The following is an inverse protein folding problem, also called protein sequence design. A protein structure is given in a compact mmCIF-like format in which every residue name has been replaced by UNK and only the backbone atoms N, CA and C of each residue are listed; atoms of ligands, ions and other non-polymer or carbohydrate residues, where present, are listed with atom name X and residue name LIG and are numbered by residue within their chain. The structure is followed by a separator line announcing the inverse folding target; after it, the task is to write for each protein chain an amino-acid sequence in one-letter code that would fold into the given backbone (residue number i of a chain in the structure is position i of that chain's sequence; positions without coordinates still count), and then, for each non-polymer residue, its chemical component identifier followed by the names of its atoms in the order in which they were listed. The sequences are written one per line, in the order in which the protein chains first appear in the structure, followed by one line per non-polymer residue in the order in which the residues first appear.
data_IF_591950461394
#
_entry.id   IF_591950461394
#
_cell.length_a   1.000
_cell.length_b   1.000
_cell.length_c   1.000
_cell.angle_alpha   90.00
_cell.angle_beta   90.00
_cell.angle_gamma   90.00
#
_symmetry.space_group_name_H-M   'P 1'
#
loop_
_entity.id
_entity.type
_entity.pdbx_description
1 polymer ?
#
# COMPACT_ATOMS: atom_id res chain seq x y z
N UNK A 1 16.60 22.48 -31.28
CA UNK A 1 16.67 20.78 -31.77
C UNK A 1 15.77 20.15 -31.63
N UNK A 2 15.02 19.53 -32.96
CA UNK A 2 13.36 19.04 -32.77
C UNK A 2 14.06 17.27 -32.27
N UNK A 3 12.65 17.20 -31.54
CA UNK A 3 12.86 15.37 -30.56
C UNK A 3 11.85 15.25 -31.67
N UNK A 4 11.82 15.00 -33.02
CA UNK A 4 10.73 14.02 -33.73
C UNK A 4 11.70 13.25 -34.33
N UNK A 5 11.52 11.64 -34.12
CA UNK A 5 11.62 10.42 -34.33
C UNK A 5 11.75 9.28 -33.76
N UNK A 6 11.53 9.11 -32.75
CA UNK A 6 11.46 7.90 -31.72
C UNK A 6 10.65 7.77 -31.27
N UNK A 7 9.43 7.03 -31.34
CA UNK A 7 8.05 6.85 -30.80
C UNK A 7 8.13 6.49 -29.34
N UNK A 8 8.02 7.58 -28.72
CA UNK A 8 8.94 8.18 -26.72
C UNK A 8 7.98 6.51 -26.43
N UNK A 9 9.15 5.49 -26.20
CA UNK A 9 8.25 4.55 -25.41
C UNK A 9 7.21 5.24 -23.90
N UNK A 10 5.98 4.54 -24.17
CA UNK A 10 4.88 5.12 -23.10
C UNK A 10 4.42 3.73 -22.69
N UNK A 11 4.48 3.52 -21.02
CA UNK A 11 3.51 2.27 -20.36
C UNK A 11 2.70 3.94 -19.55
N UNK A 12 1.49 2.59 -19.19
CA UNK A 12 0.30 3.43 -18.52
C UNK A 12 0.08 2.47 -16.72
N UNK A 13 0.59 3.10 -15.90
CA UNK A 13 0.14 1.97 -14.25
C UNK A 13 -1.73 2.35 -14.32
N UNK A 14 -2.45 1.60 -14.22
CA UNK A 14 -3.65 1.60 -13.81
C UNK A 14 -3.86 0.86 -12.60
N UNK A 15 -4.37 1.23 -11.36
CA UNK A 15 -4.57 0.23 -10.15
C UNK A 15 -4.53 -0.93 -10.51
N UNK A 16 -5.99 -1.36 -11.56
CA UNK A 16 -6.12 -3.17 -11.04
C UNK A 16 -4.95 -3.59 -11.37
N UNK A 17 -3.96 -3.32 -12.40
CA UNK A 17 -2.49 -4.59 -12.29
C UNK A 17 -2.11 -4.94 -11.47
N UNK A 18 -2.53 -3.74 -10.63
CA UNK A 18 -1.54 -3.65 -8.93
C UNK A 18 -1.95 -3.58 -8.05
N UNK A 19 -3.07 -3.62 -7.72
CA UNK A 19 -4.00 -4.12 -6.31
C UNK A 19 -3.40 -5.12 -5.60
N UNK A 20 -3.25 -6.11 -6.00
CA UNK A 20 -2.53 -7.26 -4.85
C UNK A 20 -1.35 -6.14 -4.00
N UNK A 21 -0.09 -5.48 -4.70
CA UNK A 21 0.85 -4.95 -4.23
C UNK A 21 0.61 -3.37 -3.19
N UNK A 22 -0.76 -2.89 -4.02
CA UNK A 22 -1.72 -1.98 -3.41
C UNK A 22 -2.15 -2.29 -1.68
N UNK A 23 -2.65 -3.42 -1.93
CA UNK A 23 -2.88 -3.98 -0.43
C UNK A 23 -2.18 -4.52 0.06
N UNK A 24 -0.92 -5.22 0.28
CA UNK A 24 0.19 -5.38 0.35
C UNK A 24 0.87 -4.45 1.51
N UNK A 25 1.20 -3.57 0.80
CA UNK A 25 1.49 -1.89 0.80
C UNK A 25 0.95 -1.94 2.29
N UNK A 26 -0.46 -1.58 1.62
CA UNK A 26 -1.39 -0.80 2.82
C UNK A 26 -1.67 -1.65 4.36
N UNK A 27 -1.17 -2.81 3.94
CA UNK A 27 -1.09 -4.13 5.29
C UNK A 27 0.29 -3.61 6.49
N UNK A 28 1.29 -3.17 5.24
CA UNK A 28 2.44 -3.12 6.11
C UNK A 28 2.00 -1.82 6.42
N UNK A 29 1.15 -0.48 5.90
CA UNK A 29 1.35 0.83 6.35
C UNK A 29 0.27 0.77 7.39
N UNK A 30 0.02 -0.25 7.46
CA UNK A 30 -1.67 -0.58 8.48
C UNK A 30 -0.58 -0.89 10.04
N UNK A 31 -0.21 -1.72 9.85
CA UNK A 31 1.23 -2.12 10.77
C UNK A 31 1.78 -1.57 11.51
N UNK A 32 2.39 -0.44 10.45
CA UNK A 32 3.72 0.45 10.97
C UNK A 32 2.83 1.35 11.79
N UNK A 33 2.11 2.16 11.26
CA UNK A 33 1.51 3.18 12.09
C UNK A 33 0.76 2.70 13.21
N UNK A 34 0.18 1.37 13.34
CA UNK A 34 -0.81 0.85 14.42
C UNK A 34 0.73 1.01 15.19
N UNK A 35 1.59 0.40 15.13
CA UNK A 35 3.02 0.29 15.75
C UNK A 35 3.36 1.61 16.70
N UNK A 36 3.86 3.03 15.13
CA UNK A 36 3.90 3.70 15.57
C UNK A 36 2.95 4.56 16.94
N UNK A 37 1.69 4.59 16.48
CA UNK A 37 0.76 4.87 17.95
C UNK A 37 0.45 4.04 19.43
N UNK A 38 1.40 2.63 18.98
CA UNK A 38 1.29 2.17 20.49
C UNK A 38 0.21 1.61 20.59
N UNK A 39 -0.88 1.50 19.85
CA UNK A 39 -2.48 1.20 20.27
C UNK A 39 -3.21 1.51 19.16
N UNK A 40 -4.64 0.46 19.39
CA UNK A 40 -5.05 1.07 17.85
C UNK A 40 -5.98 2.30 18.79
N UNK A 41 -6.36 2.83 17.39
CA UNK A 41 -7.46 4.10 17.93
C UNK A 41 -8.58 3.59 18.82
N UNK A 42 -8.48 4.46 19.61
CA UNK A 42 -10.04 4.16 20.52
C UNK A 42 -11.29 4.98 19.81
N UNK A 43 -12.44 5.09 20.35
CA UNK A 43 -13.69 5.60 19.41
C UNK A 43 -13.64 5.44 18.62
N UNK A 44 -14.08 4.48 18.00
CA UNK A 44 -14.04 3.97 16.92
C UNK A 44 -15.51 4.57 16.32
N UNK A 45 -16.54 5.14 16.48
CA UNK A 45 -17.55 6.03 16.03
C UNK A 45 -17.48 6.99 15.53
N UNK A 46 -16.29 7.60 15.75
CA UNK A 46 -14.91 8.80 14.86
C UNK A 46 -14.12 8.28 13.53
N UNK A 47 -14.38 7.05 13.28
CA UNK A 47 -13.83 6.57 11.77
C UNK A 47 -14.69 7.07 10.80
N UNK A 48 -15.88 7.21 10.63
CA UNK A 48 -16.79 7.65 9.16
C UNK A 48 -15.94 8.89 9.16
N UNK A 49 -16.40 9.58 10.37
CA UNK A 49 -15.70 10.90 9.88
C UNK A 49 -14.43 11.59 9.92
N UNK A 50 -13.50 10.94 10.52
CA UNK A 50 -11.90 10.25 9.72
C UNK A 50 -11.69 10.56 8.58
N UNK A 51 -12.50 9.02 8.25
CA UNK A 51 -12.46 8.67 6.96
C UNK A 51 -12.88 10.10 5.75
N UNK A 52 -13.69 10.98 5.81
CA UNK A 52 -14.43 11.57 5.53
C UNK A 52 -13.43 12.72 5.02
N UNK A 53 -13.01 13.38 6.02
CA UNK A 53 -11.91 14.35 6.61
C UNK A 53 -10.58 13.89 5.77
N UNK A 54 -9.93 12.67 5.79
CA UNK A 54 -8.87 12.42 5.49
C UNK A 54 -8.61 12.09 4.06
N UNK A 55 -9.88 11.59 3.52
CA UNK A 55 -10.10 11.47 1.90
C UNK A 55 -10.32 13.51 1.29
N UNK A 56 -10.68 14.09 1.69
CA UNK A 56 -10.60 15.15 1.35
C UNK A 56 -9.18 16.08 1.54
N UNK A 57 -8.59 15.88 2.53
CA UNK A 57 -7.61 16.48 2.95
C UNK A 57 -6.78 15.48 2.33
N UNK A 58 -6.41 14.86 2.20
CA UNK A 58 -5.41 13.54 1.39
C UNK A 58 -5.32 14.54 -0.24
N UNK A 59 -6.52 14.20 -1.10
CA UNK A 59 -6.26 15.07 -2.36
C UNK A 59 -6.34 16.34 -2.69
N UNK A 60 -6.81 16.89 -1.80
CA UNK A 60 -6.09 18.58 -1.26
C UNK A 60 -4.68 18.55 -1.28
N UNK A 61 -3.97 17.77 -0.82
CA UNK A 61 -2.64 18.18 -0.60
C UNK A 61 -1.80 17.84 -1.86
N UNK A 62 -2.28 16.84 -2.28
CA UNK A 62 -2.08 16.40 -3.99
C UNK A 62 -1.90 17.69 -4.37
N UNK A 63 -3.07 17.97 -4.47
CA UNK A 63 -3.53 18.92 -5.49
C UNK A 63 -2.46 20.62 -5.18
N UNK A 64 -2.49 20.78 -4.29
CA UNK A 64 -1.65 21.82 -3.52
C UNK A 64 -0.18 21.64 -3.98
N UNK A 65 0.38 20.29 -3.28
CA UNK A 65 1.42 19.85 -3.89
C UNK A 65 1.80 19.90 -5.85
N UNK A 66 0.66 19.82 -6.17
CA UNK A 66 0.95 20.07 -7.37
C UNK A 66 0.85 21.55 -8.30
N UNK A 67 -0.04 22.28 -7.52
CA UNK A 67 0.07 23.65 -8.06
C UNK A 67 1.18 24.17 -7.36
N UNK A 68 1.73 23.76 -6.39
CA UNK A 68 3.18 24.72 -5.82
C UNK A 68 4.46 24.06 -6.49
N UNK A 69 4.39 23.02 -6.98
CA UNK A 69 6.01 22.10 -8.47
C UNK A 69 5.28 23.17 -9.72
N UNK A 70 4.38 24.00 -9.99
CA UNK A 70 4.06 24.52 -11.28
C UNK A 70 2.73 23.80 -11.93
N UNK A 71 2.14 23.04 -11.68
CA UNK A 71 0.82 22.83 -12.02
C UNK A 71 -0.24 23.64 -12.68
N UNK A 72 -0.56 23.86 -13.97
CA UNK A 72 -1.50 24.87 -13.99
C UNK A 72 -2.94 24.56 -14.08
N UNK A 73 -3.31 22.66 -14.61
CA UNK A 73 -4.23 22.43 -14.49
C UNK A 73 -4.67 21.22 -13.10
N UNK A 74 -5.20 21.29 -12.43
CA UNK A 74 -5.19 19.95 -11.67
C UNK A 74 -6.98 19.92 -11.54
N UNK A 75 -7.55 19.02 -11.87
CA UNK A 75 -8.30 17.76 -11.46
C UNK A 75 -9.09 17.04 -10.69
N UNK A 76 -10.40 17.11 -9.60
CA UNK A 76 -10.49 16.19 -9.17
C UNK A 76 -11.09 15.06 -9.65
N UNK A 77 -11.11 14.07 -9.27
CA UNK A 77 -12.24 12.60 -10.03
C UNK A 77 -12.53 11.94 -8.62
N UNK A 78 -12.98 10.24 -9.51
CA UNK A 78 -13.28 9.34 -8.65
C UNK A 78 -11.98 8.32 -9.13
N UNK A 79 -10.92 7.61 -8.17
CA UNK A 79 -10.27 6.74 -8.81
C UNK A 79 -10.85 5.39 -8.52
N UNK A 80 -10.42 4.49 -9.90
CA UNK A 80 -11.00 3.19 -10.39
C UNK A 80 -9.88 2.15 -10.51
N UNK A 81 -10.62 0.81 -10.13
CA UNK A 81 -9.92 -0.25 -10.43
C UNK A 81 -10.95 -0.63 -11.04
N UNK A 82 -10.58 -0.82 -12.33
CA UNK A 82 -11.59 -1.35 -13.82
C UNK A 82 -12.99 -0.14 -13.42
N UNK A 83 -13.76 -1.35 -12.98
CA UNK A 83 -15.07 -1.16 -12.53
C UNK A 83 -15.74 -0.16 -11.09
N UNK A 84 -14.60 -0.62 -10.16
CA UNK A 84 -14.85 -0.34 -9.08
C UNK A 84 -14.50 1.33 -8.82
N UNK A 85 -15.23 2.01 -8.15
CA UNK A 85 -14.76 2.77 -7.58
C UNK A 85 -13.92 2.95 -6.24
N UNK A 86 -12.82 2.91 -5.98
CA UNK A 86 -12.16 2.67 -4.92
C UNK A 86 -11.68 3.95 -3.91
N UNK A 87 -11.98 5.10 -4.85
CA UNK A 87 -11.41 6.51 -4.06
C UNK A 87 -11.87 7.60 -4.61
N UNK A 88 -11.38 8.61 -3.86
CA UNK A 88 -11.17 9.82 -4.70
C UNK A 88 -9.72 10.14 -5.34
N UNK A 89 -9.55 10.96 -6.39
CA UNK A 89 -8.51 11.06 -7.21
C UNK A 89 -8.06 12.73 -7.51
N UNK A 90 -6.82 12.85 -8.05
CA UNK A 90 -6.37 14.09 -8.20
C UNK A 90 -5.64 13.77 -10.10
N UNK A 91 -5.99 14.30 -10.59
CA UNK A 91 -5.61 14.80 -12.10
C UNK A 91 -4.93 15.67 -12.27
N UNK A 92 -3.42 15.46 -12.84
CA UNK A 92 -2.07 16.55 -13.26
C UNK A 92 -2.20 16.14 -14.92
N UNK A 93 -3.22 17.05 -15.73
CA UNK A 93 -3.36 16.70 -16.84
C UNK A 93 -2.34 17.09 -17.38
N UNK A 94 -1.30 17.92 -16.97
CA UNK A 94 0.11 18.11 -18.20
C UNK A 94 1.51 17.12 -17.31
N UNK A 95 2.27 17.07 -18.57
CA UNK A 95 3.16 16.43 -17.80
C UNK A 95 4.21 16.81 -17.08
N UNK A 96 5.00 16.34 -15.87
CA UNK A 96 5.71 16.71 -14.92
C UNK A 96 6.73 15.88 -14.62
N UNK A 97 8.18 16.66 -14.92
CA UNK A 97 8.88 15.69 -14.57
C UNK A 97 9.21 14.50 -13.04
N UNK A 98 9.96 13.25 -13.01
CA UNK A 98 9.34 12.54 -12.54
C UNK A 98 9.56 12.68 -11.14
N UNK A 99 10.41 13.69 -10.55
CA UNK A 99 11.31 14.45 -9.10
C UNK A 99 9.49 14.84 -8.77
N UNK A 100 9.21 16.11 -9.45
CA UNK A 100 8.33 16.81 -8.61
C UNK A 100 7.24 15.52 -8.90
N UNK A 101 6.89 14.98 -9.81
CA UNK A 101 6.08 13.90 -9.72
C UNK A 101 5.62 13.21 -8.66
N UNK A 102 6.92 12.27 -7.95
CA UNK A 102 6.73 11.67 -6.61
C UNK A 102 6.94 12.84 -5.64
N UNK A 103 7.00 13.77 -5.62
CA UNK A 103 6.93 14.86 -4.40
C UNK A 103 5.46 15.21 -4.42
N UNK A 104 4.72 15.10 -5.49
CA UNK A 104 2.90 15.35 -5.37
C UNK A 104 2.67 14.00 -4.83
N UNK A 105 3.52 12.96 -5.70
CA UNK A 105 2.52 11.81 -5.09
C UNK A 105 2.38 11.67 -3.29
N UNK A 106 3.92 11.30 -2.94
CA UNK A 106 4.03 11.22 -1.61
C UNK A 106 3.99 12.62 -1.00
N UNK A 107 3.26 13.54 -1.03
CA UNK A 107 2.82 15.03 -0.69
C UNK A 107 1.77 14.37 1.08
N UNK A 108 0.99 13.91 0.51
CA UNK A 108 -0.05 13.39 1.69
C UNK A 108 0.89 12.53 2.88
N UNK A 109 1.40 11.65 2.31
CA UNK A 109 1.96 10.60 3.15
C UNK A 109 3.00 11.82 4.06
N UNK A 110 4.05 12.00 3.55
CA UNK A 110 4.88 13.17 4.06
C UNK A 110 4.64 14.57 4.85
N UNK A 111 3.79 15.37 4.22
CA UNK A 111 2.79 16.17 5.38
C UNK A 111 1.61 15.94 5.98
N UNK A 112 1.33 15.26 5.69
CA UNK A 112 -0.32 14.81 6.97
C UNK A 112 0.12 14.14 7.82
N UNK A 113 0.97 13.12 7.74
CA UNK A 113 1.43 11.61 8.70
C UNK A 113 2.11 12.46 10.10
N UNK A 114 3.57 13.16 9.80
CA UNK A 114 4.03 13.47 11.09
C UNK A 114 3.11 14.50 11.88
N UNK A 115 2.12 15.14 11.55
CA UNK A 115 1.44 16.07 12.83
C UNK A 115 0.35 15.61 13.08
N UNK A 116 -0.16 14.31 12.10
CA UNK A 116 -1.27 14.04 12.82
C UNK A 116 -0.55 12.90 13.82
N UNK A 117 0.36 12.37 13.67
CA UNK A 117 0.54 11.33 14.55
C UNK A 117 1.34 12.41 16.11
N UNK A 118 2.41 13.43 15.88
CA UNK A 118 2.92 14.20 16.49
C UNK A 118 1.11 14.74 17.60
N UNK A 119 0.10 15.06 17.12
CA UNK A 119 -1.36 15.64 17.60
C UNK A 119 -1.95 14.39 18.52
N UNK A 120 -1.56 12.98 17.72
CA UNK A 120 -2.40 11.87 18.41
C UNK A 120 -1.51 11.61 19.54
N UNK A 121 -0.40 11.52 19.96
CA UNK A 121 0.71 11.84 21.03
C UNK A 121 0.41 12.48 22.07
N UNK A 122 0.31 14.20 21.70
CA UNK A 122 0.19 15.01 22.31
C UNK A 122 -1.12 14.97 23.32
N UNK A 123 -1.99 13.68 23.08
CA UNK A 123 -3.04 13.96 23.82
C UNK A 123 -4.60 14.66 23.91
N UNK A 124 -5.33 14.78 25.02
CA UNK A 124 -6.19 14.91 24.93
C UNK A 124 -7.09 15.01 24.24
N UNK A 125 -8.63 15.46 24.16
CA UNK A 125 -10.15 14.87 23.44
C UNK A 125 -9.99 14.50 22.29
N UNK A 126 -9.30 15.18 21.26
CA UNK A 126 -9.44 14.88 20.46
C UNK A 126 -8.21 13.76 19.73
N UNK A 127 -7.33 13.29 20.67
CA UNK A 127 -6.35 12.25 20.45
C UNK A 127 -6.35 11.20 19.55
N UNK A 128 -7.82 10.54 19.86
CA UNK A 128 -8.56 9.13 19.20
C UNK A 128 -8.55 9.86 17.94
N UNK A 129 -9.35 10.74 17.28
CA UNK A 129 -9.79 11.06 16.01
C UNK A 129 -8.50 12.10 15.07
N UNK A 130 -7.60 12.30 15.35
CA UNK A 130 -5.88 12.70 15.09
C UNK A 130 -5.29 11.23 15.19
N UNK A 131 -5.58 9.95 15.64
CA UNK A 131 -5.13 8.74 16.00
C UNK A 131 -5.40 8.04 14.30
N UNK A 132 -7.09 8.49 14.34
CA UNK A 132 -7.69 7.69 13.23
C UNK A 132 -7.14 8.13 11.94
N UNK A 133 -6.72 9.87 12.16
CA UNK A 133 -6.39 10.49 10.80
C UNK A 133 -4.93 10.28 10.31
N UNK A 134 -4.17 9.72 11.49
CA UNK A 134 -2.75 9.30 10.85
C UNK A 134 -2.86 7.77 10.05
N UNK A 135 -3.40 6.98 11.07
CA UNK A 135 -3.55 5.54 10.59
C UNK A 135 -4.33 5.62 8.85
N UNK A 136 -5.74 6.39 8.63
CA UNK A 136 -6.32 5.79 7.39
C UNK A 136 -4.88 7.29 6.14
N UNK A 137 -4.87 7.92 6.97
CA UNK A 137 -3.77 8.59 5.75
C UNK A 137 -2.61 7.76 5.28
N UNK A 138 -1.99 6.95 6.23
CA UNK A 138 -0.98 6.32 5.80
C UNK A 138 -0.96 4.82 5.46
N UNK A 139 -2.70 4.32 5.46
CA UNK A 139 -2.88 2.95 4.91
C UNK A 139 -3.52 3.71 3.18
N UNK A 140 -4.17 4.83 3.17
CA UNK A 140 -4.90 5.51 2.27
C UNK A 140 -3.57 6.05 0.93
N UNK A 141 -2.15 5.82 1.34
CA UNK A 141 -0.86 6.47 0.68
C UNK A 141 -1.01 5.20 0.01
N UNK A 142 -1.17 3.77 0.42
CA UNK A 142 -0.32 2.91 -0.04
C UNK A 142 -0.47 2.86 -1.69
N UNK A 143 -1.61 3.59 -2.42
CA UNK A 143 -1.55 3.79 -3.64
C UNK A 143 -0.32 4.14 -4.16
N UNK A 144 0.11 5.81 -3.91
CA UNK A 144 0.93 6.62 -4.37
C UNK A 144 2.26 6.20 -3.89
N UNK A 145 2.15 5.37 -2.78
CA UNK A 145 3.82 4.48 -2.16
C UNK A 145 4.23 3.43 -3.94
N UNK A 146 2.72 2.63 -4.30
CA UNK A 146 3.26 1.76 -5.17
C UNK A 146 3.94 2.27 -6.47
N UNK A 147 2.31 3.46 -6.87
CA UNK A 147 2.48 4.03 -8.45
C UNK A 147 4.35 4.91 -8.14
N UNK A 148 4.53 5.70 -7.09
CA UNK A 148 6.03 6.33 -6.93
C UNK A 148 6.88 5.27 -6.95
N UNK A 149 6.95 4.28 -6.81
CA UNK A 149 7.76 2.83 -6.94
C UNK A 149 7.97 2.56 -8.27
N UNK A 150 6.71 2.31 -8.69
CA UNK A 150 6.91 1.71 -10.31
C UNK A 150 7.28 3.30 -11.15
N UNK A 151 7.22 4.30 -10.67
CA UNK A 151 6.99 5.16 -11.58
C UNK A 151 9.17 5.74 -11.83
N UNK A 152 9.33 5.65 -10.39
CA UNK A 152 10.67 5.97 -10.36
C UNK A 152 11.65 4.59 -10.68
N UNK A 153 11.70 3.76 -10.81
CA UNK A 153 12.11 2.55 -11.31
C UNK A 153 12.10 2.56 -12.85
N UNK A 154 11.84 3.35 -13.91
CA UNK A 154 11.37 3.83 -14.91
C UNK A 154 12.74 4.70 -15.26
N UNK A 155 13.19 5.30 -14.44
CA UNK A 155 14.19 6.82 -14.54
C UNK A 155 14.10 8.19 -14.58
N UNK A 156 14.63 9.02 -15.15
CA UNK A 156 14.58 10.67 -15.60
C UNK A 156 13.46 10.13 -16.78
N UNK A 157 12.33 10.25 -16.32
CA UNK A 157 11.20 10.57 -16.76
C UNK A 157 9.94 11.99 -17.03
N UNK A 158 9.14 11.56 -17.73
CA UNK A 158 8.11 12.65 -17.76
C UNK A 158 6.81 11.75 -17.49
N UNK A 159 5.47 12.12 -16.38
CA UNK A 159 4.47 11.78 -15.74
C UNK A 159 3.40 12.53 -15.78
N UNK A 160 2.26 11.85 -16.93
CA UNK A 160 1.11 12.92 -16.67
C UNK A 160 0.14 11.75 -15.45
N UNK A 161 -0.34 12.77 -14.46
CA UNK A 161 -1.16 12.12 -13.76
C UNK A 161 -2.44 12.04 -14.37
N UNK A 162 -3.60 11.03 -14.60
CA UNK A 162 -5.17 10.87 -15.07
C UNK A 162 -5.98 11.14 -13.79
N UNK A 163 -5.34 10.86 -12.81
CA UNK A 163 -6.40 10.63 -11.72
C UNK A 163 -6.35 9.35 -11.44
N UNK A 164 -7.49 8.28 -12.01
CA UNK A 164 -7.27 6.85 -12.43
C UNK A 164 -5.82 5.53 -12.75
N UNK A 165 -4.95 6.73 -13.16
CA UNK A 165 -4.03 5.92 -14.03
C UNK A 165 -2.85 7.16 -13.99
N UNK A 166 -1.52 6.39 -14.05
CA UNK A 166 -0.40 7.48 -14.74
C UNK A 166 0.07 6.92 -16.06
N UNK A 167 0.21 8.19 -17.05
CA UNK A 167 1.23 8.27 -18.15
C UNK A 167 2.90 8.15 -17.67
N UNK A 168 3.47 7.10 -17.82
CA UNK A 168 4.86 7.27 -18.17
C UNK A 168 5.54 7.26 -19.22
N UNK A 169 6.24 8.86 -20.15
CA UNK A 169 6.81 8.91 -21.17
C UNK A 169 8.26 8.37 -20.60
N UNK A 170 8.78 8.02 -21.29
CA UNK A 170 10.06 6.74 -21.00
C UNK A 170 10.33 5.58 -20.90
N UNK A 171 11.59 5.16 -20.48
CA UNK A 171 11.72 3.39 -20.26
C UNK A 171 10.79 2.85 -19.49
N UNK A 172 10.47 1.43 -19.71
CA UNK A 172 9.60 0.51 -18.74
C UNK A 172 10.59 0.28 -17.35
N UNK A 173 8.92 0.40 -16.51
CA UNK A 173 9.97 0.34 -15.35
C UNK A 173 10.87 -1.40 -15.62
N UNK A 174 11.94 -1.21 -14.51
CA UNK A 174 13.22 -1.90 -14.20
C UNK A 174 12.45 -3.29 -13.85
N UNK A 175 12.91 -4.32 -14.26
CA UNK A 175 12.32 -5.79 -13.94
C UNK A 175 12.32 -6.58 -12.74
N UNK A 176 13.56 -5.78 -12.14
CA UNK A 176 13.93 -6.17 -10.66
C UNK A 176 13.10 -5.29 -9.88
N UNK A 177 13.02 -4.11 -9.65
CA UNK A 177 11.99 -3.24 -9.10
C UNK A 177 10.59 -3.78 -9.03
N UNK A 178 10.37 -3.76 -10.20
CA UNK A 178 8.85 -5.06 -9.81
C UNK A 178 9.08 -6.03 -9.24
N UNK A 179 10.18 -7.35 -9.62
CA UNK A 179 9.87 -8.23 -8.48
C UNK A 179 10.03 -7.72 -6.99
N UNK A 180 11.18 -6.92 -6.48
CA UNK A 180 11.36 -6.18 -5.49
C UNK A 180 9.88 -6.13 -4.52
N UNK A 181 9.41 -5.10 -5.39
CA UNK A 181 7.70 -4.84 -5.12
C UNK A 181 6.77 -6.01 -5.07
N UNK A 182 6.97 -6.92 -6.04
CA UNK A 182 5.63 -8.40 -5.66
C UNK A 182 6.28 -8.63 -4.35
N UNK A 183 8.04 -8.74 -4.79
CA UNK A 183 8.30 -9.05 -3.01
C UNK A 183 7.65 -8.52 -1.83
N UNK A 184 7.88 -7.60 -1.20
CA UNK A 184 8.03 -6.67 -0.58
C UNK A 184 6.21 -6.69 -0.42
N UNK A 185 5.12 -6.45 -0.90
CA UNK A 185 3.71 -7.11 -1.21
C UNK A 185 3.35 -8.30 0.11
N UNK A 186 4.59 -9.10 -1.19
CA UNK A 186 3.75 -10.33 -0.73
C UNK A 186 4.34 -10.62 1.09
N UNK A 187 5.53 -10.50 1.21
CA UNK A 187 6.24 -10.50 2.84
C UNK A 187 5.22 -9.22 4.02
N UNK A 188 4.88 -8.44 3.29
CA UNK A 188 3.95 -7.77 3.98
C UNK A 188 2.02 -8.50 4.32
N UNK A 189 1.92 -9.33 3.40
CA UNK A 189 0.60 -9.98 3.16
C UNK A 189 0.49 -11.36 3.73
N UNK A 190 2.02 -12.20 3.65
CA UNK A 190 1.53 -13.05 3.67
C UNK A 190 1.97 -13.76 5.16
N UNK A 191 1.77 -12.83 6.24
CA UNK A 191 2.13 -12.95 7.78
C UNK A 191 0.40 -13.15 8.55
N UNK A 192 -0.24 -12.16 7.76
CA UNK A 192 -2.08 -11.75 8.62
C UNK A 192 -2.17 -13.04 7.84
N UNK A 193 -1.95 -13.10 6.60
CA UNK A 193 -2.90 -14.46 5.85
C UNK A 193 -2.43 -15.95 6.44
N UNK A 194 -0.94 -16.04 6.70
CA UNK A 194 -0.81 -17.54 7.74
C UNK A 194 -1.38 -17.77 9.33
N UNK A 195 -0.98 -16.54 9.23
CA UNK A 195 -1.83 -16.46 11.27
C UNK A 195 -3.72 -16.98 10.94
N UNK A 196 -4.09 -16.32 9.86
CA UNK A 196 -5.81 -16.30 9.70
C UNK A 196 -6.15 -17.69 9.33
N UNK A 197 -4.94 -18.46 8.40
CA UNK A 197 -5.16 -20.08 7.81
C UNK A 197 -4.96 -20.82 8.98
N UNK A 198 -3.76 -20.47 9.73
CA UNK A 198 -3.46 -21.26 11.06
C UNK A 198 -4.70 -21.49 11.66
N UNK A 199 -4.83 -19.92 12.57
CA UNK A 199 -6.43 -20.26 13.36
C UNK A 199 -7.49 -20.74 13.06
N UNK A 200 -7.84 -21.19 11.10
CA UNK A 200 -8.59 -21.87 11.14
C UNK A 200 -8.04 -23.03 11.27
N UNK A 201 -7.21 -23.85 10.68
CA UNK A 201 -6.74 -24.83 10.69
C UNK A 201 -6.66 -25.34 12.44
N UNK A 202 -6.42 -24.58 13.24
CA UNK A 202 -5.95 -24.81 14.81
C UNK A 202 -7.76 -25.23 15.35
N UNK A 203 -8.52 -24.60 14.99
CA UNK A 203 -9.72 -24.12 15.52
C UNK A 203 -10.90 -25.58 14.74
N UNK A 204 -10.17 -26.04 13.73
CA UNK A 204 -10.88 -27.53 13.22
C UNK A 204 -9.93 -29.10 13.45
N UNK A 205 -8.88 -28.50 14.46
CA UNK A 205 -8.35 -29.86 14.97
C UNK A 205 -8.48 -30.30 16.76
N UNK A 206 -8.94 -31.56 17.12
CA UNK A 206 -9.37 -31.89 18.07
C UNK A 206 -7.97 -31.79 19.11
N UNK A 207 -8.64 -31.62 20.31
CA UNK A 207 -7.25 -31.88 21.40
C UNK A 207 -6.65 -30.36 21.52
N UNK A 208 -5.83 -30.73 22.53
CA UNK A 208 -4.91 -29.10 23.05
C UNK A 208 -3.22 -29.45 22.01
N UNK A 209 -2.82 -28.60 21.48
CA UNK A 209 -1.55 -28.08 21.22
C UNK A 209 -0.53 -27.11 21.00
N UNK A 210 0.59 -27.18 21.20
CA UNK A 210 1.95 -25.64 21.21
C UNK A 210 2.60 -26.21 20.44
N UNK A 211 2.84 -25.34 19.17
CA UNK A 211 3.58 -25.52 18.37
C UNK A 211 4.77 -24.06 18.36
N UNK A 212 6.07 -24.98 18.75
CA UNK A 212 7.06 -23.95 18.92
C UNK A 212 8.03 -24.06 17.72
N UNK A 213 8.67 -22.64 17.46
CA UNK A 213 9.81 -22.59 16.40
C UNK A 213 11.17 -22.00 16.48
N UNK A 214 11.95 -22.49 16.48
CA UNK A 214 13.12 -21.80 17.72
C UNK A 214 12.96 -21.03 18.38
N UNK A 215 12.24 -21.72 19.61
CA UNK A 215 12.00 -21.04 20.88
C UNK A 215 10.59 -19.84 20.84
N UNK A 216 10.42 -19.63 19.28
CA UNK A 216 8.69 -18.68 19.34
C UNK A 216 7.69 -19.39 19.23
N UNK A 217 6.85 -18.78 20.14
CA UNK A 217 5.49 -19.54 19.83
C UNK A 217 4.67 -19.39 18.17
N UNK A 218 4.48 -20.25 17.21
CA UNK A 218 3.76 -20.55 16.43
C UNK A 218 2.38 -20.34 16.66
N UNK A 219 1.96 -21.26 17.38
CA UNK A 219 0.47 -21.65 17.42
C UNK A 219 0.49 -21.97 18.75
N UNK A 220 -0.75 -21.74 19.16
CA UNK A 220 -1.08 -22.71 20.73
C UNK A 220 -2.48 -22.48 20.51
N UNK A 221 -3.34 -23.88 20.82
CA UNK A 221 -4.85 -23.93 21.19
C UNK A 221 -4.88 -25.10 22.23
N UNK A 222 -5.64 -24.38 23.23
CA UNK A 222 -6.44 -24.74 24.51
C UNK A 222 -7.62 -25.56 24.36
N UNK A 223 -8.08 -26.41 24.81
CA UNK A 223 -9.06 -27.24 25.06
C UNK A 223 -9.36 -27.63 26.22
N UNK A 224 -10.22 -27.93 27.05
CA UNK A 224 -11.16 -28.29 28.15
C UNK A 224 -12.26 -28.72 28.53
N UNK A 225 -12.14 -29.65 28.84
CA UNK A 225 -13.94 -30.31 29.07
C UNK A 225 -14.60 -30.32 27.45
N UNK A 226 -14.25 -30.73 26.82
CA UNK A 226 -14.66 -30.37 25.34
C UNK A 226 -14.75 -29.36 24.63
N UNK A 227 -14.55 -27.89 25.43
CA UNK A 227 -14.74 -26.59 24.83
C UNK A 227 -13.23 -26.07 24.26
N UNK A 228 -13.60 -25.39 23.58
CA UNK A 228 -12.06 -24.38 23.23
C UNK A 228 -11.92 -23.36 24.02
N UNK A 229 -10.69 -23.36 24.74
CA UNK A 229 -10.33 -22.05 25.45
C UNK A 229 -10.13 -21.22 24.80
N UNK A 230 -8.66 -21.64 24.22
CA UNK A 230 -7.90 -20.46 23.38
C UNK A 230 -7.40 -20.98 22.37
N UNK A 231 -7.58 -20.54 20.90
CA UNK A 231 -6.55 -20.12 20.07
C UNK A 231 -5.86 -18.90 19.80
N UNK A 232 -3.96 -19.00 19.76
CA UNK A 232 -3.56 -17.95 19.46
C UNK A 232 -2.39 -18.62 18.30
N UNK A 233 -2.20 -17.59 17.56
CA UNK A 233 -1.11 -17.54 16.88
C UNK A 233 0.18 -16.12 17.26
N UNK A 234 1.20 -17.39 17.60
CA UNK A 234 2.63 -16.47 18.20
C UNK A 234 3.27 -15.73 16.70
N UNK A 235 4.25 -15.19 17.51
CA UNK A 235 5.74 -14.36 16.69
C UNK A 235 6.51 -15.67 15.69
N UNK A 236 6.51 -16.59 16.30
CA UNK A 236 7.22 -17.44 15.34
C UNK A 236 6.46 -17.76 13.88
N UNK A 237 5.36 -17.68 13.81
CA UNK A 237 4.68 -18.08 12.38
C UNK A 237 5.11 -16.85 11.30
N UNK A 238 5.70 -15.56 11.74
CA UNK A 238 6.21 -14.66 10.85
C UNK A 238 7.28 -15.43 10.13
N UNK A 239 8.42 -16.50 10.63
CA UNK A 239 9.49 -17.17 10.09
C UNK A 239 9.23 -18.16 8.71
N UNK A 240 7.73 -19.21 8.77
CA UNK A 240 7.30 -20.06 7.62
C UNK A 240 6.76 -18.95 6.99
N UNK A 241 6.12 -18.17 7.34
CA UNK A 241 5.42 -17.58 6.40
C UNK A 241 6.23 -16.36 5.40
N UNK A 242 7.57 -15.94 5.88
CA UNK A 242 8.38 -15.49 5.01
C UNK A 242 9.23 -16.51 4.32
N UNK A 243 9.97 -17.47 4.57
CA UNK A 243 10.12 -18.70 4.07
C UNK A 243 9.43 -18.87 2.97
N UNK A 244 7.97 -18.96 3.16
CA UNK A 244 7.27 -19.32 2.09
C UNK A 244 6.89 -18.64 1.09
N UNK A 245 7.63 -16.93 1.07
CA UNK A 245 7.46 -15.99 0.25
C UNK A 245 8.77 -15.88 -0.46
N UNK A 246 9.67 -16.41 0.47
CA UNK A 246 11.37 -16.68 -0.03
C UNK A 246 11.48 -17.58 -1.63
N UNK A 247 11.09 -18.73 -0.77
CA UNK A 247 10.78 -19.62 -1.69
C UNK A 247 9.96 -19.24 -3.28
N UNK A 248 8.75 -19.24 -3.15
CA UNK A 248 7.91 -18.48 -3.94
C UNK A 248 8.34 -17.48 -4.91
N UNK A 249 8.80 -16.16 -4.13
CA UNK A 249 9.72 -15.26 -5.27
C UNK A 249 10.76 -15.53 -6.09
N UNK A 250 11.30 -16.66 -5.26
CA UNK A 250 12.39 -17.40 -6.58
C UNK A 250 12.27 -18.21 -7.45
N UNK A 251 10.89 -18.96 -7.17
CA UNK A 251 10.55 -19.77 -8.25
C UNK A 251 9.93 -18.55 -9.32
N UNK A 252 9.20 -17.73 -8.97
CA UNK A 252 8.17 -17.29 -10.00
C UNK A 252 8.54 -15.65 -10.34
N UNK A 253 9.18 -15.23 -9.43
CA UNK A 253 9.16 -13.66 -9.03
C UNK A 253 9.42 -13.52 -10.93
N UNK A 254 10.76 -13.50 -11.31
CA UNK A 254 10.91 -12.98 -12.44
C UNK A 254 9.91 -13.20 -13.67
N UNK A 255 8.64 -14.60 -13.66
CA UNK A 255 7.83 -14.45 -14.42
C UNK A 255 6.90 -13.55 -14.41
N UNK A 256 6.69 -12.98 -13.03
CA UNK A 256 5.38 -12.64 -12.90
C UNK A 256 5.89 -10.84 -12.87
N UNK A 257 7.08 -10.79 -12.68
CA UNK A 257 7.91 -9.36 -12.87
C UNK A 257 7.45 -9.11 -14.39
N UNK A 258 7.86 -9.95 -15.37
CA UNK A 258 7.64 -9.42 -16.94
C UNK A 258 6.06 -9.88 -17.05
N UNK A 259 5.53 -10.22 -16.57
CA UNK A 259 3.75 -10.24 -16.97
C UNK A 259 3.39 -9.02 -16.38
N UNK A 260 3.90 -8.34 -15.50
CA UNK A 260 3.19 -7.51 -15.35
C UNK A 260 4.14 -6.07 -15.92
N UNK A 261 5.23 -5.60 -16.22
CA UNK A 261 5.56 -5.09 -17.39
C UNK A 261 4.86 -5.37 -18.42
N UNK A 262 4.67 -6.58 -18.98
CA UNK A 262 3.79 -6.47 -20.16
C UNK A 262 2.15 -5.88 -20.04
N UNK A 263 1.60 -5.69 -18.48
CA UNK A 263 0.19 -5.31 -18.85
C UNK A 263 0.40 -4.16 -18.55
N UNK A 264 1.69 -3.39 -17.88
CA UNK A 264 1.96 -2.05 -18.11
C UNK A 264 2.23 -1.16 -19.46
N UNK A 265 2.98 -2.18 -19.75
CA UNK A 265 3.62 -1.56 -21.49
C UNK A 265 2.14 -1.28 -22.41
N UNK A 266 0.75 -2.48 -22.28
CA UNK A 266 -0.44 -2.51 -22.86
C UNK A 266 -1.13 -1.29 -22.76
N UNK A 267 -0.85 -0.57 -21.61
CA UNK A 267 -1.90 0.15 -21.09
C UNK A 267 -3.35 -0.52 -19.98
N UNK A 268 -2.78 -1.31 -19.84
CA UNK A 268 -3.60 -1.86 -18.31
C UNK A 268 -4.83 -2.42 -18.64
N UNK A 269 -5.43 -3.08 -19.40
CA UNK A 269 -6.74 -3.55 -19.67
C UNK A 269 -7.47 -4.15 -18.27
#
# INVERSE_FOLDING_TARGET
MALEGAARQRFEVSLKPVLPHVLGVGIGLFYLSAALLGQFPGNPELLPLALAAVLVVHEAVHALAAKLLGARHVGFGLAKAGRLVVGLSVSVGEPMPIGRWLLVALAPLLALSPPFLALARAGGPLAPFFAWLFLLNAVGSCGDVVLAWIAASAGRVAVRDMGDRIAVEGSPPKLWALALLDAVALSLLAPPAAAALLQMILAALPGSFRLELAGLLVAEKAVAEGRMLRVAVGPGALLPALAAVAAFEAAAGPRRARRLARRLAAGGA
#
